data_IF_017640007645
#
_entry.id   IF_017640007645
#
_cell.length_a   1.000
_cell.length_b   1.000
_cell.length_c   1.000
_cell.angle_alpha   90.00
_cell.angle_beta   90.00
_cell.angle_gamma   90.00
#
_symmetry.space_group_name_H-M   'P 1'
#
loop_
_entity.id
_entity.type
_entity.pdbx_description
1 polymer ?
#
# COMPACT_ATOMS: atom_id res chain seq x y z
N UNK A 1 -2.77 23.20 18.30
CA UNK A 1 -2.99 23.42 17.07
C UNK A 1 -2.38 23.52 16.07
N UNK A 2 -1.59 22.46 15.59
CA UNK A 2 0.09 22.29 15.42
C UNK A 2 0.23 20.93 14.06
N UNK A 3 -0.99 20.75 13.58
CA UNK A 3 -1.03 19.77 12.50
C UNK A 3 -0.30 20.16 11.30
N UNK A 4 0.25 21.82 11.10
CA UNK A 4 1.20 21.70 9.66
C UNK A 4 2.33 21.43 9.99
N UNK A 5 3.30 21.19 10.83
CA UNK A 5 4.48 21.02 11.02
C UNK A 5 5.20 19.73 10.79
N UNK A 6 4.02 18.87 10.15
CA UNK A 6 4.32 17.37 10.48
C UNK A 6 4.10 16.64 8.68
N UNK A 7 4.02 17.64 8.13
CA UNK A 7 4.17 17.49 6.85
C UNK A 7 5.41 18.25 5.75
N UNK A 8 6.38 18.75 6.37
CA UNK A 8 7.67 19.14 5.80
C UNK A 8 9.17 18.51 6.58
N UNK A 9 8.88 17.00 6.20
CA UNK A 9 10.15 16.27 5.95
C UNK A 9 10.98 16.23 4.50
N UNK A 10 11.52 17.42 4.17
CA UNK A 10 11.88 17.55 2.88
C UNK A 10 12.94 16.33 2.89
N UNK A 11 12.75 15.31 1.72
CA UNK A 11 13.82 14.25 1.33
C UNK A 11 14.90 14.50 0.78
N UNK A 12 15.47 15.12 1.09
CA UNK A 12 16.66 15.42 0.81
C UNK A 12 17.75 14.61 -0.06
N UNK A 13 17.58 14.64 -1.48
CA UNK A 13 17.98 13.70 -2.28
C UNK A 13 19.76 13.90 -1.83
N UNK A 14 19.79 12.15 -1.73
CA UNK A 14 21.27 12.40 -1.27
C UNK A 14 21.97 11.72 -2.36
N UNK A 15 22.95 12.07 -2.78
CA UNK A 15 24.20 11.52 -3.76
C UNK A 15 23.94 9.92 -4.07
N UNK A 16 23.86 9.31 -2.59
CA UNK A 16 24.09 7.71 -2.26
C UNK A 16 22.43 7.33 -2.82
N UNK A 17 21.58 7.71 -2.92
CA UNK A 17 20.23 7.46 -3.25
C UNK A 17 20.27 7.15 -4.98
N UNK A 18 20.66 8.53 -5.44
CA UNK A 18 20.51 8.29 -7.09
C UNK A 18 22.30 7.76 -7.45
N UNK A 19 23.06 7.03 -6.63
CA UNK A 19 23.64 6.40 -7.14
C UNK A 19 22.85 4.63 -6.97
N UNK A 20 22.47 4.35 -6.24
CA UNK A 20 21.80 3.37 -5.68
C UNK A 20 20.43 3.16 -7.14
N UNK A 21 19.93 4.32 -7.10
CA UNK A 21 18.74 4.27 -8.18
C UNK A 21 19.56 3.85 -9.70
N UNK A 22 20.57 4.44 -10.30
CA UNK A 22 21.99 4.00 -10.94
C UNK A 22 22.16 2.40 -11.23
N UNK A 23 22.64 2.10 -10.28
CA UNK A 23 23.21 0.85 -10.30
C UNK A 23 22.13 -0.20 -9.96
N UNK A 24 20.28 -0.01 -9.97
CA UNK A 24 19.28 -1.10 -9.78
C UNK A 24 19.12 -0.81 -11.34
N UNK A 25 19.35 0.50 -12.14
CA UNK A 25 19.19 0.53 -13.53
C UNK A 25 19.91 -0.47 -14.64
N UNK A 26 21.03 -0.02 -13.84
CA UNK A 26 22.42 -0.76 -14.36
C UNK A 26 22.13 -2.31 -14.66
N UNK A 27 21.84 -2.67 -12.87
CA UNK A 27 21.48 -4.16 -13.38
C UNK A 27 20.66 -4.50 -13.95
N UNK A 28 19.28 -4.22 -14.12
CA UNK A 28 18.17 -4.41 -14.78
C UNK A 28 19.00 -4.84 -16.16
N UNK A 29 19.38 -3.57 -16.81
CA UNK A 29 19.80 -3.66 -17.84
C UNK A 29 21.27 -4.45 -18.48
N UNK A 30 21.90 -4.73 -17.48
CA UNK A 30 22.58 -5.93 -17.71
C UNK A 30 21.83 -7.36 -17.80
N UNK A 31 20.92 -7.19 -16.57
CA UNK A 31 20.05 -8.86 -17.11
C UNK A 31 19.19 -8.94 -17.83
N UNK A 32 18.93 -7.78 -18.86
CA UNK A 32 17.99 -7.51 -19.80
C UNK A 32 19.50 -8.38 -21.30
N UNK A 33 20.67 -7.40 -21.46
CA UNK A 33 21.40 -7.93 -21.88
C UNK A 33 21.80 -9.82 -22.02
N UNK A 34 21.93 -10.09 -20.65
CA UNK A 34 21.78 -11.39 -20.53
C UNK A 34 21.00 -12.21 -21.06
N UNK A 35 20.04 -11.60 -20.96
CA UNK A 35 18.67 -12.35 -21.82
C UNK A 35 18.49 -12.19 -22.91
N UNK A 36 18.92 -10.80 -23.36
CA UNK A 36 19.14 -10.91 -24.94
C UNK A 36 19.82 -11.70 -25.81
N UNK A 37 20.74 -11.99 -24.52
CA UNK A 37 22.16 -12.90 -25.91
C UNK A 37 20.87 -14.23 -26.56
N UNK A 38 20.03 -14.64 -25.73
CA UNK A 38 19.10 -15.68 -26.85
C UNK A 38 17.69 -15.49 -27.39
N UNK A 39 17.53 -13.98 -27.72
CA UNK A 39 16.36 -13.41 -28.29
C UNK A 39 17.07 -12.04 -29.10
N UNK A 40 16.89 -12.35 -30.62
CA UNK A 40 17.09 -10.98 -31.65
C UNK A 40 17.73 -9.90 -31.16
N UNK A 41 18.33 -9.40 -31.81
CA UNK A 41 19.52 -8.40 -32.17
C UNK A 41 18.76 -6.91 -31.70
N UNK A 42 17.78 -6.93 -31.72
CA UNK A 42 17.24 -5.45 -31.85
C UNK A 42 17.12 -4.99 -30.14
N UNK A 43 16.93 -5.95 -29.32
CA UNK A 43 16.56 -5.84 -28.00
C UNK A 43 17.90 -5.47 -27.75
N UNK A 44 18.95 -6.06 -27.95
CA UNK A 44 20.39 -5.95 -27.58
C UNK A 44 21.22 -4.60 -27.40
N UNK A 45 20.64 -3.85 -29.04
CA UNK A 45 20.83 -2.27 -28.66
C UNK A 45 20.72 -1.40 -27.95
N UNK A 46 19.28 -1.26 -27.71
CA UNK A 46 18.82 -0.47 -26.15
C UNK A 46 19.32 -1.12 -24.79
N UNK A 47 19.43 -2.30 -24.93
CA UNK A 47 20.01 -2.57 -23.47
C UNK A 47 21.20 -2.48 -23.38
N UNK A 48 22.49 -2.21 -24.47
CA UNK A 48 23.70 -1.52 -24.67
C UNK A 48 23.64 -0.26 -24.10
N UNK A 49 22.72 0.58 -24.63
CA UNK A 49 22.46 2.38 -24.93
C UNK A 49 21.96 2.37 -22.99
N UNK A 50 21.42 1.43 -22.98
CA UNK A 50 20.84 1.73 -21.19
C UNK A 50 21.40 1.46 -20.45
N UNK A 51 22.92 0.79 -20.28
CA UNK A 51 23.99 0.15 -19.74
C UNK A 51 24.64 1.44 -19.94
N UNK A 52 25.07 1.28 -21.02
CA UNK A 52 26.38 2.78 -21.38
C UNK A 52 26.18 4.20 -20.72
N UNK A 53 24.66 4.39 -20.73
CA UNK A 53 24.11 5.74 -20.27
C UNK A 53 24.04 5.30 -18.47
N UNK A 54 23.88 4.63 -18.12
CA UNK A 54 23.88 3.95 -16.24
C UNK A 54 25.09 4.25 -16.63
N UNK A 55 26.17 3.40 -16.93
CA UNK A 55 27.36 3.63 -16.52
C UNK A 55 28.43 5.18 -16.31
N UNK A 56 28.17 5.72 -17.62
CA UNK A 56 28.74 6.88 -17.49
C UNK A 56 27.98 8.14 -16.73
N UNK A 57 27.23 7.78 -15.92
CA UNK A 57 26.14 9.04 -15.13
C UNK A 57 26.95 8.58 -13.64
N UNK A 58 27.44 7.27 -13.38
CA UNK A 58 27.57 7.20 -12.07
C UNK A 58 28.64 7.81 -11.29
N UNK A 59 29.69 8.79 -12.05
CA UNK A 59 30.51 9.65 -11.47
C UNK A 59 29.53 11.10 -11.46
N UNK A 60 28.81 11.16 -12.45
CA UNK A 60 28.06 12.50 -12.23
C UNK A 60 26.63 12.50 -12.13
N UNK A 61 25.97 12.31 -10.82
CA UNK A 61 24.40 11.92 -10.54
C UNK A 61 24.01 13.29 -10.71
N UNK A 62 24.62 14.59 -11.30
CA UNK A 62 23.57 15.63 -11.57
C UNK A 62 22.55 16.04 -11.67
N UNK A 63 22.41 15.67 -13.45
CA UNK A 63 21.94 15.99 -14.38
C UNK A 63 20.22 15.04 -13.75
N UNK A 64 20.67 13.81 -13.33
CA UNK A 64 19.36 12.50 -13.06
C UNK A 64 18.50 12.83 -11.91
N UNK A 65 19.52 13.60 -11.08
CA UNK A 65 18.71 14.49 -9.63
C UNK A 65 17.17 15.07 -9.91
N UNK A 66 16.67 15.64 -10.95
CA UNK A 66 15.66 16.12 -11.11
C UNK A 66 14.68 14.99 -11.98
N UNK A 67 15.27 14.14 -12.40
CA UNK A 67 14.59 12.85 -12.90
C UNK A 67 13.52 11.92 -11.80
N UNK A 68 14.83 11.35 -11.08
CA UNK A 68 14.65 10.93 -9.97
C UNK A 68 13.69 11.22 -9.00
N UNK A 69 13.54 12.66 -9.08
CA UNK A 69 12.89 12.96 -8.17
C UNK A 69 11.38 13.05 -8.29
N UNK A 70 10.94 13.38 -10.13
CA UNK A 70 9.74 12.98 -10.63
C UNK A 70 9.22 11.67 -10.26
N UNK A 71 10.29 10.31 -10.61
CA UNK A 71 10.03 9.16 -10.86
C UNK A 71 9.61 9.06 -9.00
N UNK A 72 10.26 9.45 -8.22
CA UNK A 72 9.88 9.23 -6.82
C UNK A 72 8.48 9.86 -6.74
N UNK A 73 8.00 10.45 -6.84
CA UNK A 73 6.91 11.69 -6.59
C UNK A 73 5.43 10.73 -7.37
N UNK A 74 6.11 9.82 -8.84
CA UNK A 74 5.05 8.95 -9.56
C UNK A 74 4.99 7.76 -8.44
N UNK A 75 5.94 7.16 -8.43
CA UNK A 75 5.67 6.17 -7.03
C UNK A 75 5.17 6.45 -5.94
N UNK A 76 5.31 7.64 -5.26
CA UNK A 76 4.40 7.74 -4.29
C UNK A 76 2.62 7.88 -4.87
N UNK A 77 2.70 8.76 -5.73
CA UNK A 77 1.50 8.55 -6.31
C UNK A 77 0.53 7.21 -6.70
N UNK A 78 1.43 6.25 -7.20
CA UNK A 78 0.98 5.08 -7.38
C UNK A 78 0.54 3.96 -6.50
N UNK A 79 1.67 4.25 -5.13
CA UNK A 79 1.46 3.46 -3.74
C UNK A 79 0.36 4.22 -3.20
N UNK A 80 0.39 5.69 -3.44
CA UNK A 80 -1.18 6.05 -2.26
C UNK A 80 -2.32 4.95 -3.17
N UNK A 81 -2.63 5.33 -4.44
CA UNK A 81 -3.76 4.39 -5.11
C UNK A 81 -3.81 2.86 -4.66
N UNK A 82 -2.16 2.53 -4.64
CA UNK A 82 -2.27 0.51 -4.10
C UNK A 82 -2.84 0.63 -3.06
N UNK A 83 -2.60 1.23 -2.10
CA UNK A 83 -2.38 0.83 -0.84
C UNK A 83 -3.78 1.35 -0.50
N UNK A 84 -4.59 1.92 -1.10
CA UNK A 84 -6.14 2.64 -1.45
C UNK A 84 -7.11 0.95 -1.78
N UNK A 85 -6.17 0.52 -2.86
CA UNK A 85 -6.78 -0.51 -3.78
C UNK A 85 -6.81 -1.47 -2.95
N UNK A 86 -5.44 -1.95 -1.97
CA UNK A 86 -5.29 -3.13 -1.41
C UNK A 86 -6.68 -3.00 -0.11
N UNK A 87 -6.85 -2.44 0.34
CA UNK A 87 -7.60 -1.67 1.78
C UNK A 87 -8.88 -1.84 1.50
N UNK A 88 -9.38 -2.14 0.02
CA UNK A 88 -10.41 -1.95 -0.49
C UNK A 88 -10.81 -3.39 -0.62
N UNK A 89 -10.22 -4.07 -1.67
CA UNK A 89 -9.96 -5.26 -1.64
C UNK A 89 -9.82 -6.43 -0.35
N UNK A 90 -8.82 -6.16 0.48
CA UNK A 90 -9.49 -6.39 1.84
C UNK A 90 -10.48 -6.59 2.39
N UNK A 91 -11.25 -4.93 2.38
CA UNK A 91 -12.61 -5.65 2.72
C UNK A 91 -14.03 -5.96 2.37
N UNK A 92 -13.14 -6.20 0.64
CA UNK A 92 -14.57 -6.47 0.10
C UNK A 92 -14.19 -8.02 -0.26
N UNK A 93 -13.19 -8.63 0.18
CA UNK A 93 -12.50 -10.29 0.34
C UNK A 93 -12.39 -10.43 1.64
N UNK A 94 -12.72 -10.03 2.71
CA UNK A 94 -12.50 -10.61 4.03
C UNK A 94 -13.93 -10.04 4.80
N UNK A 95 -14.10 -8.72 4.98
CA UNK A 95 -15.38 -7.77 5.51
C UNK A 95 -16.40 -8.77 4.86
N UNK A 96 -16.83 -8.36 3.82
CA UNK A 96 -17.76 -8.80 2.90
C UNK A 96 -18.47 -10.18 3.22
N UNK A 97 -17.57 -10.98 2.72
CA UNK A 97 -18.06 -12.35 3.06
C UNK A 97 -18.65 -12.97 4.32
N UNK A 98 -17.88 -12.58 5.48
CA UNK A 98 -17.90 -12.47 7.00
C UNK A 98 -19.20 -11.98 7.12
N UNK A 99 -19.84 -10.96 6.63
CA UNK A 99 -21.46 -10.30 6.75
C UNK A 99 -22.53 -10.76 6.21
N UNK A 100 -21.83 -11.62 4.95
CA UNK A 100 -22.99 -12.63 3.86
C UNK A 100 -23.20 -13.87 4.70
N UNK A 101 -22.09 -14.37 5.25
CA UNK A 101 -21.54 -15.70 6.47
C UNK A 101 -22.67 -15.14 7.24
N UNK A 102 -22.55 -14.19 8.32
CA UNK A 102 -23.60 -14.59 9.17
C UNK A 102 -24.91 -14.14 8.58
N UNK A 103 -24.90 -13.52 8.06
CA UNK A 103 -26.57 -13.09 7.44
C UNK A 103 -27.11 -14.42 6.81
N UNK A 104 -26.35 -15.46 6.12
CA UNK A 104 -26.61 -16.87 5.28
C UNK A 104 -27.00 -17.66 6.78
N UNK A 105 -26.41 -17.83 7.80
CA UNK A 105 -26.13 -18.64 9.22
C UNK A 105 -27.36 -18.06 10.08
N UNK A 106 -28.27 -17.10 9.67
CA UNK A 106 -29.45 -16.35 10.00
C UNK A 106 -28.99 -16.85 11.58
N UNK A 107 -27.78 -16.74 12.47
CA UNK A 107 -28.00 -16.38 13.98
C UNK A 107 -28.28 -14.97 14.14
N UNK A 108 -29.98 -14.71 14.56
CA UNK A 108 -30.73 -13.05 14.56
C UNK A 108 -29.49 -12.95 16.46
N UNK A 109 -28.30 -12.75 16.48
CA UNK A 109 -27.29 -12.46 18.03
C UNK A 109 -27.55 -10.94 18.55
N UNK A 110 -28.51 -10.35 17.01
CA UNK A 110 -28.52 -8.95 18.08
C UNK A 110 -30.37 -8.91 17.81
N UNK A 111 -30.74 -9.81 18.15
CA UNK A 111 -32.49 -9.95 17.59
C UNK A 111 -33.05 -8.85 16.83
N UNK A 112 -32.46 -8.21 15.58
CA UNK A 112 -32.97 -7.33 15.36
C UNK A 112 -33.89 -7.49 13.89
N UNK A 113 -34.49 -8.62 13.76
CA UNK A 113 -35.76 -8.33 13.36
C UNK A 113 -37.03 -8.04 14.53
N UNK A 114 -37.81 -6.77 14.35
CA UNK A 114 -39.01 -6.54 14.70
C UNK A 114 -39.95 -7.63 15.11
N UNK A 115 -39.99 -8.21 16.16
CA UNK A 115 -41.36 -9.43 16.64
C UNK A 115 -42.16 -8.35 17.25
N UNK A 116 -43.15 -8.26 15.69
CA UNK A 116 -44.50 -8.05 15.78
C UNK A 116 -45.09 -8.51 17.34
N UNK A 117 -45.45 -9.86 17.82
CA UNK A 117 -45.82 -10.14 18.64
C UNK A 117 -45.41 -9.65 20.14
N UNK A 118 -44.00 -9.59 20.13
CA UNK A 118 -43.90 -9.23 21.36
C UNK A 118 -44.17 -8.13 22.62
N UNK A 119 -44.86 -8.20 23.58
CA UNK A 119 -44.96 -7.52 24.51
C UNK A 119 -44.28 -6.45 24.77
N UNK A 120 -42.95 -6.23 24.97
CA UNK A 120 -42.24 -5.95 25.35
C UNK A 120 -40.50 -6.64 24.88
N UNK A 121 -39.48 -5.61 24.36
CA UNK A 121 -38.38 -5.90 24.17
C UNK A 121 -37.62 -5.90 25.22
N UNK A 122 -37.92 -5.43 26.23
CA UNK A 122 -36.75 -5.37 27.65
C UNK A 122 -36.55 -6.58 28.21
N UNK A 123 -35.43 -6.98 27.95
CA UNK A 123 -34.55 -8.15 28.82
C UNK A 123 -34.79 -7.78 30.24
N UNK A 124 -35.84 -8.89 31.05
CA UNK A 124 -35.64 -8.51 32.74
C UNK A 124 -34.60 -9.61 33.17
N UNK A 125 -33.70 -8.56 33.99
CA UNK A 125 -32.41 -8.90 34.66
C UNK A 125 -33.08 -9.31 36.00
N UNK A 126 -32.78 -10.85 35.51
CA UNK A 126 -32.27 -11.77 36.45
C UNK A 126 -31.98 -11.60 38.42
N UNK A 127 -30.54 -10.73 37.95
CA UNK A 127 -29.75 -10.46 39.12
C UNK A 127 -30.08 -8.78 39.39
N UNK A 128 -30.03 -8.73 40.71
CA UNK A 128 -30.35 -7.21 40.93
C UNK A 128 -29.38 -6.76 41.02
N UNK A 129 -29.23 -5.01 40.95
CA UNK A 129 -28.46 -4.28 40.64
C UNK A 129 -26.95 -4.72 42.34
N UNK A 130 -25.91 -4.47 41.65
CA UNK A 130 -25.07 -4.55 42.13
C UNK A 130 -24.08 -3.59 42.08
N UNK A 131 -23.89 -2.83 43.67
CA UNK A 131 -23.01 -1.57 43.90
C UNK A 131 -21.79 -1.53 42.74
N UNK A 132 -21.66 0.04 42.18
CA UNK A 132 -20.65 0.42 40.93
C UNK A 132 -19.32 0.56 41.89
N UNK A 133 -18.81 0.01 43.14
CA UNK A 133 -18.07 0.77 44.08
C UNK A 133 -16.46 -0.50 43.57
N UNK A 134 -16.85 -1.48 42.62
CA UNK A 134 -15.90 -2.31 42.27
C UNK A 134 -15.70 -2.99 40.77
N UNK A 135 -16.37 -1.56 39.99
CA UNK A 135 -16.27 -2.27 38.32
C UNK A 135 -15.88 -1.33 37.54
N UNK A 136 -14.01 -1.60 37.87
CA UNK A 136 -12.73 -1.12 37.52
C UNK A 136 -11.33 -1.79 38.45
#
# INVERSE_FOLDING_TARGET
MDFARITNHSHKTNTKDLRIFLGIWAGIFALFLGFGYFAHDMWRIWALVGLAISLVFIPYPRPIAPLYRVWVKLGEMVGFVISRSILLVLWVVIFCPIGLFFRVISRDVLQQKPDKKAQSYFIKRTTPPQSLKNQF
#
